data_IF_519860017446
#
_entry.id   IF_519860017446
#
_cell.length_a   1.000
_cell.length_b   1.000
_cell.length_c   1.000
_cell.angle_alpha   90.00
_cell.angle_beta   90.00
_cell.angle_gamma   90.00
#
_symmetry.space_group_name_H-M   'P 1'
#
loop_
_entity.id
_entity.type
_entity.pdbx_description
1 polymer ?
#
# COMPACT_ATOMS: atom_id res chain seq x y z
N UNK A 1 83.75 13.74 -17.52
CA UNK A 1 84.80 12.68 -16.88
C UNK A 1 84.63 12.18 -15.36
N UNK A 2 84.67 11.17 -15.03
CA UNK A 2 85.34 10.27 -13.97
C UNK A 2 84.49 10.31 -12.76
N UNK A 3 83.52 9.78 -12.95
CA UNK A 3 83.44 8.79 -11.25
C UNK A 3 84.43 8.81 -10.48
N UNK A 4 83.89 8.61 -9.73
CA UNK A 4 84.25 7.42 -8.52
C UNK A 4 83.01 7.37 -7.32
N UNK A 5 81.97 6.78 -6.71
CA UNK A 5 82.24 5.37 -6.23
C UNK A 5 83.04 5.71 -4.65
N UNK A 6 83.34 5.71 -3.64
CA UNK A 6 82.36 4.10 -2.95
C UNK A 6 82.34 4.24 -1.94
N UNK A 7 81.27 3.12 -1.09
CA UNK A 7 80.36 3.04 -0.05
C UNK A 7 81.25 3.00 1.54
N UNK A 8 80.56 3.06 2.89
CA UNK A 8 81.06 2.34 3.78
C UNK A 8 79.87 2.22 4.90
N UNK A 9 79.89 1.30 5.29
CA UNK A 9 79.01 0.72 5.96
C UNK A 9 79.38 0.80 7.59
N UNK A 10 78.63 1.01 8.20
CA UNK A 10 78.43 0.25 10.08
C UNK A 10 77.12 1.00 10.78
N UNK A 11 76.12 0.40 11.49
CA UNK A 11 75.60 -0.43 12.40
C UNK A 11 76.03 1.14 13.40
N UNK A 12 75.30 1.09 14.76
CA UNK A 12 74.36 0.30 15.13
C UNK A 12 73.71 1.44 16.11
N UNK A 13 72.19 1.68 16.71
CA UNK A 13 72.10 1.90 17.82
C UNK A 13 70.31 1.76 18.13
N UNK A 14 70.17 0.55 18.97
CA UNK A 14 68.95 0.46 19.47
C UNK A 14 67.87 1.33 19.81
N UNK A 15 66.71 1.51 19.63
CA UNK A 15 65.65 2.25 20.44
C UNK A 15 64.35 1.54 20.30
N UNK A 16 64.15 0.63 21.79
CA UNK A 16 62.83 0.54 21.84
C UNK A 16 61.49 1.13 21.38
N UNK A 17 61.11 0.99 20.69
CA UNK A 17 59.57 1.81 20.04
C UNK A 17 58.83 0.89 20.15
N UNK A 18 57.70 0.73 21.55
CA UNK A 18 56.70 0.10 21.80
C UNK A 18 55.44 0.66 20.77
N UNK A 19 54.81 0.26 19.72
CA UNK A 19 54.47 0.17 18.45
C UNK A 19 52.76 -0.42 19.58
N UNK A 20 52.15 0.46 20.17
CA UNK A 20 50.44 0.36 20.66
C UNK A 20 49.96 0.35 19.39
N UNK A 21 49.24 -1.45 18.94
CA UNK A 21 48.73 -1.52 18.11
C UNK A 21 47.04 -0.65 18.62
N UNK A 22 46.71 0.26 18.24
CA UNK A 22 45.14 0.42 18.51
C UNK A 22 44.12 -0.44 17.63
N UNK A 23 43.42 -0.84 18.13
CA UNK A 23 42.57 -1.98 16.90
C UNK A 23 41.30 -0.52 17.37
N UNK A 24 41.27 -0.81 16.06
CA UNK A 24 40.80 0.04 15.27
C UNK A 24 39.00 -0.45 15.46
N UNK A 25 38.33 -0.19 16.04
CA UNK A 25 37.08 -0.25 16.34
C UNK A 25 36.42 0.04 15.20
N UNK A 26 35.92 -0.41 14.22
CA UNK A 26 34.80 -0.30 12.85
C UNK A 26 33.36 -0.57 13.76
N UNK A 27 32.87 1.26 14.46
CA UNK A 27 31.70 0.98 14.59
C UNK A 27 31.13 0.92 12.96
N UNK A 28 30.31 -0.51 13.23
CA UNK A 28 28.90 -0.85 11.91
C UNK A 28 28.12 0.51 12.16
N UNK A 29 28.13 1.25 11.48
CA UNK A 29 26.83 2.08 10.95
C UNK A 29 25.65 1.06 10.23
N UNK A 30 25.22 0.89 11.37
CA UNK A 30 23.79 0.00 10.81
C UNK A 30 22.70 1.29 9.97
N UNK A 31 23.09 1.71 8.89
CA UNK A 31 22.08 2.44 8.51
C UNK A 31 21.53 1.31 8.11
N UNK A 32 20.17 1.29 9.03
CA UNK A 32 18.63 0.41 8.40
C UNK A 32 18.62 1.47 7.39
N UNK A 33 18.67 0.28 6.10
CA UNK A 33 17.55 0.88 4.43
C UNK A 33 16.58 1.71 5.18
N UNK A 34 15.95 2.87 5.34
CA UNK A 34 14.59 3.18 4.90
C UNK A 34 14.84 3.08 3.55
N UNK A 35 13.67 1.84 3.47
CA UNK A 35 12.94 1.14 2.56
C UNK A 35 12.17 2.11 2.03
N UNK A 36 12.42 3.09 1.13
CA UNK A 36 11.21 3.48 0.61
C UNK A 36 10.66 2.65 -0.29
N UNK A 37 9.82 1.96 0.35
CA UNK A 37 8.79 0.63 -0.78
C UNK A 37 9.20 1.40 -2.12
N UNK A 38 9.57 0.62 -3.24
CA UNK A 38 9.53 0.95 -4.42
C UNK A 38 8.35 1.25 -5.13
N UNK A 39 8.20 2.48 -5.53
CA UNK A 39 6.88 3.41 -5.84
C UNK A 39 6.11 2.50 -6.71
N UNK A 40 4.97 1.40 -6.67
CA UNK A 40 4.69 0.18 -6.66
C UNK A 40 4.37 0.62 -8.23
N UNK A 41 4.86 0.20 -9.61
CA UNK A 41 4.16 0.36 -10.90
C UNK A 41 2.84 -0.14 -11.46
N UNK A 42 2.59 -1.19 -10.11
CA UNK A 42 1.13 -1.89 -10.15
C UNK A 42 0.50 -1.33 -9.07
N UNK A 43 -0.92 -1.83 -9.47
CA UNK A 43 -1.99 -2.04 -8.15
C UNK A 43 -1.87 -2.87 -7.02
N UNK A 44 -2.31 -2.37 -6.18
CA UNK A 44 -1.31 -3.08 -4.69
C UNK A 44 -2.95 -3.38 -4.53
N UNK A 45 -3.13 -4.79 -4.11
CA UNK A 45 -4.41 -4.60 -2.98
C UNK A 45 -3.89 -5.16 -1.70
N UNK A 46 -4.83 -4.74 -0.44
CA UNK A 46 -4.30 -4.77 1.03
C UNK A 46 -5.47 -5.32 1.34
N UNK A 47 -5.48 -5.81 2.62
CA UNK A 47 -6.87 -6.59 3.27
C UNK A 47 -6.75 -5.97 5.21
N UNK A 48 -7.21 -5.35 5.61
CA UNK A 48 -7.40 -4.80 6.94
C UNK A 48 -8.05 -5.98 7.85
N UNK A 49 -8.18 -6.32 9.10
CA UNK A 49 -9.22 -6.89 10.18
C UNK A 49 -8.90 -6.75 11.23
N UNK A 50 -10.16 -6.12 12.02
CA UNK A 50 -10.17 -5.04 12.96
C UNK A 50 -11.17 -6.02 13.88
N UNK A 51 -10.57 -6.49 15.05
CA UNK A 51 -11.32 -7.06 15.72
C UNK A 51 -12.13 -6.16 17.41
N UNK A 52 -11.85 -4.91 17.01
CA UNK A 52 -12.97 -3.74 18.00
C UNK A 52 -13.47 -2.78 17.41
N UNK A 53 -13.72 -2.87 16.03
CA UNK A 53 -14.84 -1.88 15.28
C UNK A 53 -14.05 -0.76 14.68
N UNK A 54 -13.35 -0.40 15.65
CA UNK A 54 -12.48 0.76 15.27
C UNK A 54 -11.65 1.03 13.64
N UNK A 55 -12.19 2.01 13.01
CA UNK A 55 -11.72 2.34 11.57
C UNK A 55 -12.67 1.11 10.71
N UNK A 56 -13.95 0.91 10.87
CA UNK A 56 -14.68 0.03 9.61
C UNK A 56 -15.75 1.29 9.16
N UNK A 57 -15.17 0.76 7.78
CA UNK A 57 -16.08 1.22 6.72
C UNK A 57 -17.61 0.66 6.76
N UNK A 58 -18.18 1.51 7.58
CA UNK A 58 -19.95 1.15 7.28
C UNK A 58 -20.33 0.36 8.91
N UNK A 59 -19.91 0.18 9.86
CA UNK A 59 -20.31 -0.12 11.07
C UNK A 59 -19.15 0.08 11.99
N UNK A 60 -19.24 1.00 12.73
CA UNK A 60 -18.53 1.64 14.02
C UNK A 60 -18.56 0.88 15.10
N UNK A 61 -19.17 -0.38 15.32
CA UNK A 61 -19.83 -1.04 16.31
C UNK A 61 -19.51 -2.44 16.28
N UNK A 62 -18.75 -3.19 15.01
CA UNK A 62 -18.62 -4.53 15.01
C UNK A 62 -17.35 -5.34 15.54
N UNK A 63 -17.54 -5.90 16.03
CA UNK A 63 -16.40 -6.79 16.66
C UNK A 63 -15.79 -7.21 15.94
N UNK A 64 -16.04 -7.83 14.81
CA UNK A 64 -15.74 -8.32 13.49
C UNK A 64 -15.33 -7.62 12.61
N UNK A 65 -14.20 -7.02 11.83
CA UNK A 65 -14.57 -5.90 10.86
C UNK A 65 -13.20 -6.29 9.81
N UNK A 66 -13.73 -6.71 8.75
CA UNK A 66 -12.71 -7.07 7.24
C UNK A 66 -13.20 -6.10 6.55
N UNK A 67 -12.23 -5.71 5.74
CA UNK A 67 -12.22 -4.29 4.54
C UNK A 67 -11.23 -4.81 3.73
N UNK A 68 -11.31 -4.39 2.12
CA UNK A 68 -10.35 -4.82 1.23
C UNK A 68 -9.77 -3.07 0.78
N UNK A 69 -8.66 -2.82 -0.06
CA UNK A 69 -8.15 -1.88 -0.42
C UNK A 69 -7.57 -2.20 -1.59
N UNK A 70 -7.42 -1.26 -2.78
CA UNK A 70 -6.50 -1.19 -3.78
C UNK A 70 -6.20 -0.09 -3.73
N UNK A 71 -4.99 0.08 -3.65
CA UNK A 71 -3.95 1.55 -4.65
C UNK A 71 -3.83 1.03 -5.99
N UNK A 72 -4.08 2.68 -6.58
CA UNK A 72 -3.84 2.68 -7.85
C UNK A 72 -2.79 4.32 -7.75
N UNK A 73 -1.73 3.68 -8.10
CA UNK A 73 -0.35 4.69 -8.05
C UNK A 73 -0.60 5.04 -9.36
N UNK A 74 -0.30 6.50 -9.38
CA UNK A 74 -0.11 8.10 -10.56
C UNK A 74 0.91 7.30 -11.31
N UNK A 75 1.88 6.33 -11.30
CA UNK A 75 3.21 5.25 -12.18
C UNK A 75 2.13 4.50 -13.55
N UNK A 76 0.51 4.39 -13.08
CA UNK A 76 0.11 3.68 -14.30
C UNK A 76 -0.85 5.24 -15.10
N UNK A 77 -0.29 5.18 -16.56
CA UNK A 77 -0.87 5.86 -16.93
C UNK A 77 -0.58 7.77 -16.26
N UNK A 78 0.77 8.02 -16.38
CA UNK A 78 0.99 9.50 -15.81
C UNK A 78 0.56 10.55 -16.43
N UNK A 79 -0.36 11.62 -15.68
CA UNK A 79 -0.44 12.86 -16.36
C UNK A 79 -1.78 12.30 -17.30
N UNK A 80 -2.16 11.60 -16.98
CA UNK A 80 -3.43 11.05 -18.25
C UNK A 80 -4.42 10.81 -17.67
N UNK A 81 -5.79 11.11 -18.17
CA UNK A 81 -7.23 10.37 -17.69
C UNK A 81 -6.69 8.96 -17.42
N UNK A 82 -7.16 7.88 -16.56
CA UNK A 82 -7.10 6.12 -16.43
C UNK A 82 -8.60 6.02 -15.75
N UNK A 83 -9.18 4.91 -16.72
CA UNK A 83 -10.52 4.39 -16.04
C UNK A 83 -9.94 2.98 -15.69
N UNK A 84 -10.66 2.46 -14.40
CA UNK A 84 -10.25 1.70 -13.54
C UNK A 84 -11.63 0.60 -13.50
N UNK A 85 -11.65 -0.52 -14.27
CA UNK A 85 -12.73 -1.50 -13.63
C UNK A 85 -12.20 -2.60 -12.94
N UNK A 86 -12.55 -2.64 -11.87
CA UNK A 86 -12.66 -3.60 -10.60
C UNK A 86 -13.48 -4.66 -10.56
N UNK A 87 -13.43 -5.93 -10.44
CA UNK A 87 -14.64 -6.95 -10.42
C UNK A 87 -13.94 -7.61 -9.11
N UNK A 88 -14.88 -7.91 -8.60
CA UNK A 88 -14.36 -9.35 -7.60
C UNK A 88 -15.27 -9.52 -6.46
N UNK A 89 -15.63 -11.11 -6.43
CA UNK A 89 -16.04 -12.06 -5.56
C UNK A 89 -16.13 -11.88 -4.64
N UNK A 90 -17.06 -12.26 -3.29
CA UNK A 90 -16.53 -12.20 -1.75
C UNK A 90 -16.47 -13.70 -2.05
N UNK A 91 -16.26 -14.31 -0.36
CA UNK A 91 -16.00 -15.32 -0.54
C UNK A 91 -17.35 -16.15 0.30
N UNK A 92 -18.63 -16.96 -0.10
CA UNK A 92 -19.29 -17.88 0.73
C UNK A 92 -19.02 -18.53 1.82
N UNK A 93 -19.65 -17.81 2.64
CA UNK A 93 -19.45 -18.36 4.02
C UNK A 93 -18.32 -17.56 4.91
N UNK A 94 -17.54 -17.06 4.72
CA UNK A 94 -16.08 -16.08 5.23
C UNK A 94 -16.88 -15.13 5.24
N UNK A 95 -17.39 -14.18 4.56
CA UNK A 95 -17.43 -12.83 4.12
C UNK A 95 -18.22 -12.55 3.22
N UNK A 96 -18.95 -11.30 2.79
CA UNK A 96 -19.60 -11.06 1.67
C UNK A 96 -19.58 -9.43 1.89
N UNK A 97 -19.99 -8.53 0.57
CA UNK A 97 -19.54 -6.97 0.44
C UNK A 97 -20.70 -6.20 1.30
N UNK A 98 -20.69 -5.45 1.72
CA UNK A 98 -21.27 -4.69 2.56
C UNK A 98 -22.11 -3.90 1.47
N UNK A 99 -23.13 -4.10 0.76
CA UNK A 99 -23.79 -3.47 0.03
C UNK A 99 -24.69 -2.70 0.50
N UNK A 100 -24.47 -1.43 0.52
CA UNK A 100 -25.75 0.07 0.75
C UNK A 100 -26.71 -0.06 0.01
N UNK A 101 -26.61 -0.50 -1.10
CA UNK A 101 -27.90 -0.53 -2.44
C UNK A 101 -27.07 -1.22 -3.04
N UNK A 102 -28.13 -1.15 -4.48
CA UNK A 102 -27.70 -2.26 -5.40
C UNK A 102 -26.38 -1.58 -6.20
N UNK A 103 -26.41 -0.22 -6.16
CA UNK A 103 -25.33 0.85 -6.69
C UNK A 103 -24.32 1.71 -6.06
N UNK A 104 -24.27 1.30 -4.80
CA UNK A 104 -23.35 1.93 -3.52
C UNK A 104 -22.86 0.35 -2.53
N UNK A 105 -21.37 0.55 -2.48
CA UNK A 105 -20.92 0.00 -1.32
C UNK A 105 -20.29 0.84 0.02
N UNK A 106 -20.14 0.42 0.88
CA UNK A 106 -19.55 1.09 1.84
C UNK A 106 -18.62 1.29 1.88
N UNK A 107 -17.80 2.36 1.92
CA UNK A 107 -16.14 2.50 1.97
C UNK A 107 -16.10 3.51 1.10
N UNK A 108 -14.88 3.72 0.65
CA UNK A 108 -14.30 5.60 0.37
C UNK A 108 -13.45 5.21 -0.67
N UNK A 109 -13.16 6.19 -1.40
CA UNK A 109 -12.12 6.49 -2.56
C UNK A 109 -11.40 7.64 -1.78
N UNK A 110 -10.11 7.69 -1.75
CA UNK A 110 -9.28 8.45 -1.31
C UNK A 110 -8.41 8.94 -1.89
N UNK A 111 -8.02 10.62 -2.47
CA UNK A 111 -6.96 10.49 -3.09
C UNK A 111 -5.60 11.55 -1.78
N UNK A 112 -4.68 10.99 -2.24
CA UNK A 112 -3.39 11.05 -1.70
C UNK A 112 -2.22 12.22 -2.81
N UNK A 113 -1.59 13.07 -2.38
CA UNK A 113 -0.75 13.31 -3.35
C UNK A 113 0.97 12.68 -2.80
N UNK A 114 0.87 12.20 -1.31
CA UNK A 114 2.10 11.47 -1.53
C UNK A 114 1.52 10.70 -0.26
N UNK A 115 2.52 9.95 0.15
CA UNK A 115 2.13 8.65 0.99
C UNK A 115 1.48 9.10 2.69
N UNK A 116 1.48 10.10 3.15
CA UNK A 116 1.10 10.75 4.46
C UNK A 116 0.20 11.90 4.51
N UNK A 117 -0.23 12.34 3.29
CA UNK A 117 -1.20 13.54 2.74
C UNK A 117 -2.16 12.84 2.01
N UNK A 118 -3.45 13.01 3.09
CA UNK A 118 -4.67 12.87 1.96
C UNK A 118 -5.24 14.21 2.00
N UNK A 119 -5.18 14.01 0.52
CA UNK A 119 -5.52 15.66 0.51
C UNK A 119 -7.85 15.47 -0.22
N UNK A 120 -8.42 14.23 -0.01
CA UNK A 120 -9.55 14.19 -0.16
C UNK A 120 -10.26 13.16 -0.04
N UNK A 121 -11.43 12.75 0.20
CA UNK A 121 -12.56 11.29 0.65
C UNK A 121 -13.81 11.66 -0.51
N UNK A 122 -14.22 10.27 -1.05
CA UNK A 122 -15.53 10.50 -1.21
C UNK A 122 -16.20 8.72 -0.96
N UNK A 123 -17.48 8.61 -1.20
CA UNK A 123 -18.31 7.38 -0.86
C UNK A 123 -17.96 7.09 -2.29
N UNK A 124 -18.20 5.23 -2.01
CA UNK A 124 -17.99 4.25 -3.07
C UNK A 124 -19.50 4.16 -3.44
N UNK A 125 -20.46 5.31 -4.21
CA UNK A 125 -21.40 5.18 -5.17
C UNK A 125 -21.51 5.64 -6.24
N UNK A 126 -22.55 5.00 -6.94
CA UNK A 126 -22.56 5.62 -8.85
C UNK A 126 -22.31 7.09 -9.06
N UNK A 127 -22.25 7.61 -9.75
CA UNK A 127 -21.52 8.87 -9.99
C UNK A 127 -21.48 10.09 -8.72
N UNK A 128 -20.73 8.87 -7.58
CA UNK A 128 -19.41 9.83 -6.64
C UNK A 128 -18.46 10.49 -6.79
N UNK A 129 -18.45 12.01 -6.73
CA UNK A 129 -17.48 12.49 -7.41
C UNK A 129 -16.15 12.57 -6.03
N UNK A 130 -14.85 12.75 -6.35
CA UNK A 130 -13.98 13.15 -5.47
C UNK A 130 -13.36 14.78 -5.84
N UNK A 131 -13.90 15.66 -4.79
CA UNK A 131 -13.25 16.80 -5.05
C UNK A 131 -12.14 17.07 -4.00
N UNK A 132 -11.27 17.73 -4.65
CA UNK A 132 -9.98 17.81 -3.74
C UNK A 132 -9.76 20.01 -3.91
N UNK A 133 -9.22 19.97 -2.83
CA UNK A 133 -8.85 21.92 -3.12
C UNK A 133 -9.92 22.44 -2.79
N UNK A 134 -8.97 24.04 -2.46
CA UNK A 134 -10.41 24.79 -2.26
C UNK A 134 -11.16 25.45 -3.69
N UNK A 135 -11.39 24.91 -5.03
CA UNK A 135 -12.02 25.26 -6.12
C UNK A 135 -12.82 24.20 -6.21
N UNK A 136 -12.82 22.95 -5.42
CA UNK A 136 -13.43 21.79 -5.84
C UNK A 136 -13.05 21.11 -7.29
N UNK A 137 -11.70 20.82 -7.48
CA UNK A 137 -11.33 20.56 -8.29
C UNK A 137 -11.57 19.20 -8.22
N UNK A 138 -11.72 18.11 -9.30
CA UNK A 138 -11.84 16.91 -9.86
C UNK A 138 -10.77 15.95 -9.72
N UNK A 139 -10.75 15.21 -8.71
CA UNK A 139 -9.45 14.14 -8.79
C UNK A 139 -10.30 12.62 -9.68
N UNK A 140 -11.41 12.66 -9.49
CA UNK A 140 -12.08 11.22 -10.25
C UNK A 140 -13.27 11.10 -10.05
N UNK A 141 -14.02 10.20 -9.98
CA UNK A 141 -15.49 9.99 -10.10
C UNK A 141 -15.86 8.57 -10.49
N UNK A 142 -16.66 7.66 -9.61
CA UNK A 142 -17.12 6.22 -10.10
C UNK A 142 -17.75 6.72 -10.89
N UNK A 143 -17.86 5.97 -12.27
CA UNK A 143 -18.61 5.79 -13.07
C UNK A 143 -20.26 5.02 -12.94
N UNK A 144 -19.69 3.88 -12.54
CA UNK A 144 -20.86 2.64 -12.25
C UNK A 144 -19.83 1.82 -11.45
N UNK A 145 -21.39 1.71 -10.34
CA UNK A 145 -20.82 -0.14 -9.06
C UNK A 145 -22.34 -0.42 -9.23
N UNK A 146 -21.97 -2.16 -9.50
CA UNK A 146 -23.05 -3.26 -9.06
C UNK A 146 -22.07 -3.87 -8.03
N UNK A 147 -23.63 -3.90 -6.77
CA UNK A 147 -23.03 -4.58 -5.54
C UNK A 147 -24.00 -5.21 -4.69
N UNK A 148 -23.90 -6.83 -5.10
CA UNK A 148 -24.50 -7.51 -4.62
C UNK A 148 -23.15 -8.30 -2.95
N UNK A 149 -24.03 -8.73 -1.95
CA UNK A 149 -23.13 -9.49 -0.85
C UNK A 149 -22.22 -10.39 -1.92
N UNK A 150 -22.05 -11.17 -2.89
CA UNK A 150 -21.65 -11.92 -3.52
C UNK A 150 -20.59 -11.48 -4.35
N UNK A 151 -21.20 -10.61 -5.11
CA UNK A 151 -20.19 -9.49 -6.18
C UNK A 151 -20.04 -8.44 -6.39
N UNK A 152 -19.20 -7.40 -6.25
CA UNK A 152 -18.99 -6.58 -6.48
C UNK A 152 -17.94 -6.25 -8.04
N UNK A 153 -18.49 -5.10 -8.32
CA UNK A 153 -18.39 -4.57 -10.14
C UNK A 153 -17.61 -2.87 -9.79
N UNK A 154 -17.12 -2.27 -10.04
CA UNK A 154 -16.78 -0.36 -9.90
C UNK A 154 -16.26 -0.52 -10.85
N UNK A 155 -16.89 0.65 -11.55
CA UNK A 155 -15.75 1.26 -12.69
C UNK A 155 -15.24 2.76 -12.19
N UNK A 156 -14.37 3.23 -12.18
CA UNK A 156 -13.41 4.29 -11.19
C UNK A 156 -12.90 5.09 -12.23
N UNK A 157 -12.84 6.51 -12.57
CA UNK A 157 -12.15 7.45 -14.02
C UNK A 157 -11.33 8.45 -12.33
N UNK A 158 -10.52 8.17 -12.60
CA UNK A 158 -9.11 8.75 -12.58
C UNK A 158 -8.75 10.46 -13.22
N UNK A 159 -8.82 11.88 -13.00
CA UNK A 159 -8.85 12.71 -14.04
C UNK A 159 -7.27 12.82 -13.47
N UNK A 160 -6.55 12.95 -14.69
CA UNK A 160 -5.17 13.80 -15.26
C UNK A 160 -4.45 14.39 -14.32
N UNK A 161 -5.02 15.36 -14.08
CA UNK A 161 -4.61 16.62 -12.92
C UNK A 161 -4.12 16.02 -11.43
N UNK A 162 -4.57 14.82 -11.16
CA UNK A 162 -4.34 14.34 -9.76
C UNK A 162 -2.99 13.21 -9.69
N UNK A 163 -2.49 13.15 -10.95
CA UNK A 163 -1.14 11.93 -11.10
C UNK A 163 -0.52 12.15 -11.20
N UNK A 164 0.39 13.14 -10.85
CA UNK A 164 1.55 13.61 -10.13
C UNK A 164 2.65 12.60 -9.66
N UNK A 165 3.58 12.83 -9.76
CA UNK A 165 4.44 11.31 -8.98
C UNK A 165 4.37 11.39 -7.93
N UNK A 166 4.41 10.32 -7.12
CA UNK A 166 3.91 10.16 -5.86
C UNK A 166 2.72 9.91 -5.59
N UNK A 167 1.68 10.36 -5.92
CA UNK A 167 0.34 10.22 -5.74
C UNK A 167 -0.19 9.42 -6.34
N UNK A 168 -1.58 9.03 -5.53
CA UNK A 168 -1.93 7.37 -5.92
C UNK A 168 -4.10 7.64 -5.14
N UNK A 169 -4.76 6.39 -5.56
CA UNK A 169 -6.11 6.14 -5.67
C UNK A 169 -6.11 5.19 -4.53
N UNK A 170 -6.14 5.69 -3.43
CA UNK A 170 -6.91 4.44 -2.33
C UNK A 170 -8.94 4.14 -2.56
N UNK A 171 -8.57 3.17 -2.86
CA UNK A 171 -10.24 2.54 -2.82
C UNK A 171 -10.30 1.75 -1.36
N UNK A 172 -11.06 1.64 -0.87
CA UNK A 172 -11.65 1.03 0.53
C UNK A 172 -13.23 0.89 0.21
N UNK A 173 -13.34 -1.36 0.37
CA UNK A 173 -14.13 -1.59 0.07
C UNK A 173 -15.03 -2.00 1.66
N UNK A 174 -15.76 -1.85 2.77
CA UNK A 174 -16.31 -2.97 3.51
C UNK A 174 -17.02 -3.74 3.19
N UNK A 175 -16.35 -4.94 4.07
CA UNK A 175 -17.59 -6.36 3.66
C UNK A 175 -18.02 -6.62 5.40
N UNK A 176 -19.07 -7.47 5.39
CA UNK A 176 -19.50 -7.96 6.72
C UNK A 176 -18.87 -9.60 6.67
N UNK A 177 -18.48 -9.56 7.87
CA UNK A 177 -17.75 -11.75 8.50
C UNK A 177 -18.90 -12.72 8.63
N UNK A 178 -18.81 -13.10 8.33
CA UNK A 178 -20.03 -14.44 8.77
C UNK A 178 -19.72 -15.62 9.55
N UNK A 179 -19.77 -15.09 11.06
CA UNK A 179 -19.57 -15.53 11.92
C UNK A 179 -17.85 -16.06 12.40
N UNK A 180 -16.95 -15.29 12.26
CA UNK A 180 -15.54 -15.99 12.84
C UNK A 180 -15.64 -16.42 14.24
N UNK A 181 -15.41 -17.98 14.18
CA UNK A 181 -15.22 -18.39 15.00
C UNK A 181 -14.07 -18.35 16.30
N UNK A 182 -13.60 -18.68 16.90
CA UNK A 182 -12.89 -18.03 18.08
C UNK A 182 -11.10 -18.23 18.20
N UNK A 183 -11.16 -19.18 16.54
CA UNK A 183 -9.78 -19.64 16.00
C UNK A 183 -9.23 -18.38 14.98
N UNK A 184 -7.87 -18.51 14.77
CA UNK A 184 -7.37 -18.00 14.01
C UNK A 184 -8.24 -18.29 12.40
N UNK A 185 -7.84 -17.36 11.48
CA UNK A 185 -8.24 -17.72 10.36
C UNK A 185 -7.84 -16.79 9.16
N UNK A 186 -7.49 -17.04 7.69
CA UNK A 186 -6.78 -16.36 6.91
C UNK A 186 -7.51 -15.87 5.52
N UNK A 187 -8.19 -14.76 5.65
CA UNK A 187 -9.29 -14.18 4.85
C UNK A 187 -8.59 -13.73 3.01
N UNK A 188 -8.99 -14.27 2.15
CA UNK A 188 -8.33 -13.63 0.71
C UNK A 188 -9.53 -12.87 0.37
N UNK A 189 -8.63 -12.27 -0.77
CA UNK A 189 -8.93 -11.42 -1.58
C UNK A 189 -8.38 -11.03 -2.95
N UNK A 190 -9.29 -11.33 -4.12
CA UNK A 190 -8.62 -11.41 -5.35
C UNK A 190 -9.19 -11.15 -6.57
N UNK A 191 -9.51 -9.66 -6.33
CA UNK A 191 -10.09 -8.79 -7.56
C UNK A 191 -8.91 -9.21 -9.21
N UNK A 192 -10.42 -8.83 -9.89
CA UNK A 192 -9.35 -8.88 -11.27
C UNK A 192 -9.64 -7.08 -11.42
N UNK A 193 -8.57 -6.56 -11.61
CA UNK A 193 -8.29 -5.47 -12.32
C UNK A 193 -7.90 -4.71 -13.68
N UNK A 194 -8.55 -3.91 -14.46
CA UNK A 194 -8.20 -3.78 -15.81
C UNK A 194 -8.10 -2.01 -15.88
N UNK A 195 -7.20 -1.91 -16.59
CA UNK A 195 -7.32 -0.50 -16.74
C UNK A 195 -7.50 0.04 -18.41
N UNK A 196 -7.61 1.58 -18.35
CA UNK A 196 -7.22 1.77 -19.72
C UNK A 196 -6.41 2.27 -20.44
N UNK A 197 -5.55 2.22 -19.32
CA UNK A 197 -4.07 1.88 -19.91
C UNK A 197 -3.44 0.83 -20.74
N UNK A 198 -3.61 0.14 -20.16
CA UNK A 198 -3.33 -1.63 -20.96
C UNK A 198 -4.34 -2.25 -21.56
N UNK A 199 -5.33 -2.24 -20.91
CA UNK A 199 -6.82 -2.89 -21.03
C UNK A 199 -6.51 -4.37 -21.00
N UNK A 200 -5.44 -4.92 -19.85
CA UNK A 200 -5.85 -6.09 -19.63
C UNK A 200 -5.92 -6.33 -17.97
N UNK A 201 -6.89 -7.41 -18.47
CA UNK A 201 -7.15 -7.86 -16.91
C UNK A 201 -6.25 -8.68 -16.11
N UNK A 202 -5.74 -8.15 -14.60
CA UNK A 202 -5.02 -8.12 -13.67
C UNK A 202 -5.26 -9.05 -13.19
N UNK A 203 -5.22 -10.15 -12.57
CA UNK A 203 -5.44 -10.96 -11.11
C UNK A 203 -4.70 -10.30 -10.17
N UNK A 204 -5.30 -9.65 -9.17
CA UNK A 204 -3.96 -8.87 -8.13
C UNK A 204 -4.93 -10.15 -6.80
N UNK A 205 -4.02 -10.34 -5.70
CA UNK A 205 -4.49 -11.09 -4.59
C UNK A 205 -3.85 -10.48 -2.92
N UNK A 206 -4.95 -10.69 -1.82
CA UNK A 206 -4.65 -9.87 -1.02
C UNK A 206 -4.34 -11.00 0.35
N UNK A 207 -4.03 -10.72 0.72
CA UNK A 207 -4.48 -11.99 2.58
C UNK A 207 -4.40 -11.45 3.84
N UNK A 208 -5.63 -11.25 4.83
CA UNK A 208 -5.31 -11.14 5.97
C UNK A 208 -5.61 -11.88 6.87
N UNK A 209 -5.30 -11.89 7.99
CA UNK A 209 -4.88 -12.74 9.27
C UNK A 209 -5.92 -12.30 10.78
N UNK A 210 -7.16 -12.91 10.39
CA UNK A 210 -7.45 -12.92 12.24
C UNK A 210 -6.83 -13.89 12.85
N UNK A 211 -6.47 -12.69 14.19
CA UNK A 211 -5.58 -13.44 15.47
C UNK A 211 -7.35 -14.11 15.99
N UNK A 212 -6.35 -15.41 16.74
CA UNK A 212 -7.32 -15.63 17.87
C UNK A 212 -7.92 -14.76 18.85
N UNK A 213 -8.85 -14.89 19.39
CA UNK A 213 -9.20 -14.11 19.85
C UNK A 213 -8.90 -13.96 21.39
N UNK A 214 -7.87 -15.22 22.13
CA UNK A 214 -6.95 -14.55 23.46
C UNK A 214 -5.35 -14.72 22.83
N UNK A 215 -5.35 -14.22 21.27
CA UNK A 215 -3.46 -13.76 20.98
C UNK A 215 -3.19 -12.81 21.62
N UNK A 216 -1.84 -13.01 22.56
CA UNK A 216 -1.57 -11.54 23.37
C UNK A 216 -0.77 -11.17 21.80
N UNK A 217 -0.62 -9.80 22.21
CA UNK A 217 0.21 -8.91 21.20
C UNK A 217 1.32 -9.27 21.32
N UNK A 218 2.47 -9.59 20.08
CA UNK A 218 3.69 -9.63 20.45
C UNK A 218 4.10 -8.21 19.61
#
# INVERSE_FOLDING_TARGET
>A
MRLLRTRSTRSWQRLAGVTAALPLLVAGLLTSPAQAAPASESVIASGIYNSSGTGCQGSGTSADCLSWGLRIPSTIAPKKDLTVTIEADSAPGRWAWNCLASDRIAGTASFYDSPSNKLSESSLKSSAKLHYGVYGDSAGQVEAVTCTPEHLSITYKIDHLVRSGGSYLDLSFGTTTTTPGSGEYTYSFSPTVTTSADNTPQKITATVKKPAENAVPR
#
